data_IF_608526541567
#
_entry.id   IF_608526541567
#
_cell.length_a   1.000
_cell.length_b   1.000
_cell.length_c   1.000
_cell.angle_alpha   90.00
_cell.angle_beta   90.00
_cell.angle_gamma   90.00
#
_symmetry.space_group_name_H-M   'P 1'
#
loop_
_entity.id
_entity.type
_entity.pdbx_description
1 polymer ?
#
# COMPACT_ATOMS: atom_id res chain seq x y z
N UNK A 1 -11.03 8.41 -4.90
CA UNK A 1 -11.13 9.68 -4.01
C UNK A 1 -11.15 9.25 -2.73
N UNK A 2 -11.85 7.88 -2.34
CA UNK A 2 -11.71 7.38 -0.90
C UNK A 2 -9.79 6.96 -0.46
N UNK A 3 -9.76 5.97 -1.84
CA UNK A 3 -8.30 5.35 -1.01
C UNK A 3 -7.26 6.52 -0.51
N UNK A 4 -7.22 7.74 -1.49
CA UNK A 4 -6.11 8.36 -1.38
C UNK A 4 -6.42 9.42 0.21
N UNK A 5 -7.68 9.98 0.25
CA UNK A 5 -8.23 10.08 1.59
C UNK A 5 -7.97 9.23 2.96
N UNK A 6 -8.27 8.01 2.66
CA UNK A 6 -7.85 6.76 3.76
C UNK A 6 -6.32 6.80 3.67
N UNK A 7 -5.61 7.09 2.77
CA UNK A 7 -4.30 7.04 3.13
C UNK A 7 -3.48 8.12 3.40
N UNK A 8 -4.29 9.20 3.72
CA UNK A 8 -3.91 10.56 4.16
C UNK A 8 -4.18 10.95 5.68
N UNK A 9 -5.31 9.98 6.32
CA UNK A 9 -5.67 10.10 7.60
C UNK A 9 -4.43 8.58 7.70
N UNK A 10 -3.80 7.70 7.36
CA UNK A 10 -3.30 6.77 7.45
C UNK A 10 -2.11 7.23 8.14
N UNK A 11 -1.14 7.92 7.09
CA UNK A 11 -0.11 8.95 7.19
C UNK A 11 -0.24 10.00 8.38
N UNK A 12 -1.28 10.56 8.49
CA UNK A 12 -1.40 11.53 9.34
C UNK A 12 -1.47 11.29 11.01
N UNK A 13 -2.02 9.71 11.07
CA UNK A 13 -1.88 9.04 12.61
C UNK A 13 -0.87 8.03 12.78
N UNK A 14 -0.08 7.13 11.84
CA UNK A 14 0.67 6.55 12.41
C UNK A 14 2.12 6.96 11.95
N UNK A 15 2.58 8.10 11.14
CA UNK A 15 3.46 8.79 10.71
C UNK A 15 4.54 8.02 10.00
N UNK A 16 5.84 8.31 10.45
CA UNK A 16 6.83 7.95 9.61
C UNK A 16 7.07 6.52 9.66
N UNK A 17 7.78 5.95 7.93
CA UNK A 17 8.04 4.41 7.95
C UNK A 17 6.67 3.67 7.74
N UNK A 18 5.82 4.09 7.49
CA UNK A 18 3.91 3.19 7.26
C UNK A 18 4.70 2.73 6.19
N UNK A 19 4.24 1.01 6.01
CA UNK A 19 3.81 0.44 5.39
C UNK A 19 2.61 -0.27 4.72
N UNK A 20 2.13 0.07 3.92
CA UNK A 20 0.80 0.03 3.39
C UNK A 20 0.60 -1.52 2.33
N UNK A 21 -0.02 -2.84 2.82
CA UNK A 21 -0.44 -3.20 1.79
C UNK A 21 -1.69 -3.34 1.09
N UNK A 22 -1.52 -3.09 -0.75
CA UNK A 22 -2.41 -2.87 -1.43
C UNK A 22 -2.56 -3.99 -2.05
N UNK A 23 -3.45 -4.85 -2.65
CA UNK A 23 -3.77 -5.55 -3.82
C UNK A 23 -3.36 -5.08 -5.15
N UNK A 24 -3.48 -4.04 -5.20
CA UNK A 24 -3.09 -3.25 -6.72
C UNK A 24 -1.91 -2.34 -6.23
N UNK A 25 -1.08 -2.14 -5.32
CA UNK A 25 -0.10 -1.29 -4.84
C UNK A 25 0.87 -0.97 -5.79
N UNK A 26 1.28 -1.28 -7.27
CA UNK A 26 1.80 -0.87 -7.90
C UNK A 26 1.02 0.00 -8.67
N UNK A 27 0.01 0.02 -9.20
CA UNK A 27 -1.11 0.81 -9.73
C UNK A 27 -1.36 2.75 -8.67
N UNK A 28 -1.37 1.99 -7.22
CA UNK A 28 -1.55 2.91 -6.43
C UNK A 28 -0.64 3.50 -5.60
N UNK A 29 0.74 2.87 -5.85
CA UNK A 29 2.08 3.65 -5.82
C UNK A 29 1.65 4.89 -7.12
N UNK A 30 1.83 4.88 -8.37
CA UNK A 30 1.75 5.42 -9.46
C UNK A 30 0.38 6.60 -8.68
N UNK A 31 -0.54 6.15 -8.93
CA UNK A 31 -1.56 7.08 -8.12
C UNK A 31 -1.22 8.28 -7.57
N UNK A 32 -0.60 8.08 -6.33
CA UNK A 32 0.02 8.40 -4.71
C UNK A 32 1.41 9.24 -5.64
N UNK A 33 2.13 9.16 -6.41
CA UNK A 33 2.78 9.91 -7.06
C UNK A 33 2.61 10.99 -7.73
N UNK A 34 1.51 11.03 -8.83
CA UNK A 34 1.31 11.92 -9.19
C UNK A 34 -0.34 12.92 -8.77
N UNK A 35 -0.32 12.42 -7.39
CA UNK A 35 -1.67 13.16 -6.04
C UNK A 35 -0.49 14.04 -5.90
N UNK A 36 -1.41 15.20 -4.57
CA UNK A 36 -1.00 16.20 -3.78
C UNK A 36 -0.62 15.64 -2.55
N UNK A 37 -0.94 14.46 -2.42
CA UNK A 37 0.14 13.21 -1.35
C UNK A 37 1.64 12.77 -1.77
N UNK A 38 2.03 13.18 -2.61
CA UNK A 38 2.94 12.78 -3.43
C UNK A 38 4.83 13.22 -2.05
N UNK A 39 4.45 14.59 -1.67
CA UNK A 39 5.49 14.97 -1.28
C UNK A 39 5.16 14.85 -0.03
N UNK A 40 4.49 14.34 1.03
CA UNK A 40 4.03 13.74 2.05
C UNK A 40 4.14 11.96 2.54
N UNK A 41 3.97 11.43 1.33
CA UNK A 41 4.42 10.17 1.09
C UNK A 41 6.09 10.21 1.45
N UNK A 42 6.64 11.02 0.00
CA UNK A 42 7.77 10.73 0.55
C UNK A 42 8.59 11.11 1.84
N UNK A 43 8.36 12.58 2.26
CA UNK A 43 8.68 12.79 3.57
C UNK A 43 8.73 11.62 4.75
N UNK A 44 7.31 10.91 4.88
CA UNK A 44 7.12 9.77 5.80
C UNK A 44 7.93 8.00 5.01
N UNK A 45 8.27 8.61 4.16
CA UNK A 45 8.67 6.98 3.52
C UNK A 45 8.13 6.12 3.11
N UNK A 46 6.87 6.18 3.17
CA UNK A 46 5.56 5.52 2.60
C UNK A 46 6.19 4.28 1.69
N UNK A 47 6.18 3.08 1.64
CA UNK A 47 5.99 2.22 1.35
C UNK A 47 4.88 1.19 1.38
N UNK A 48 4.61 0.53 -0.28
CA UNK A 48 3.66 -0.34 -0.60
C UNK A 48 3.99 -1.41 -0.67
N UNK A 49 3.24 -2.31 -0.37
CA UNK A 49 3.84 -3.71 -0.54
C UNK A 49 2.47 -4.40 -1.22
N UNK A 50 2.68 -5.26 -2.39
CA UNK A 50 1.58 -6.10 -3.21
C UNK A 50 1.47 -7.52 -2.57
N UNK A 51 0.49 -8.06 -1.86
CA UNK A 51 0.34 -9.18 -1.53
C UNK A 51 0.61 -9.52 -2.88
N UNK A 52 1.45 -11.14 -3.22
CA UNK A 52 1.88 -11.81 -4.44
C UNK A 52 0.40 -13.10 -3.79
N UNK A 53 -0.46 -12.54 -5.24
CA UNK A 53 -1.65 -13.60 -5.34
C UNK A 53 -1.16 -14.69 -5.88
N UNK A 54 -1.60 -15.73 -4.68
CA UNK A 54 -1.14 -17.12 -5.53
C UNK A 54 -2.23 -17.48 -6.35
N UNK A 55 -1.53 -17.37 -7.63
CA UNK A 55 -2.43 -18.01 -8.11
C UNK A 55 -2.53 -19.37 -8.10
N UNK A 56 -3.78 -19.84 -7.77
CA UNK A 56 -4.13 -21.04 -7.90
C UNK A 56 -3.71 -22.42 -6.94
N UNK A 57 -4.19 -22.71 -5.53
CA UNK A 57 -4.33 -23.68 -4.79
C UNK A 57 -5.42 -24.42 -4.81
N UNK A 58 -5.66 -25.32 -6.33
CA UNK A 58 -6.44 -26.71 -6.02
C UNK A 58 -6.00 -27.17 -4.60
N UNK A 59 -6.90 -27.26 -3.91
CA UNK A 59 -6.90 -27.95 -2.47
C UNK A 59 -5.61 -28.33 -1.79
N UNK A 60 -5.28 -27.45 -0.34
CA UNK A 60 -4.39 -27.46 0.47
C UNK A 60 -3.02 -26.70 0.31
N UNK A 61 -3.14 -26.38 1.67
CA UNK A 61 -1.58 -25.99 2.20
C UNK A 61 -1.54 -24.59 2.14
N UNK A 62 -1.76 -23.51 2.83
CA UNK A 62 -1.38 -22.31 2.58
C UNK A 62 -0.02 -22.36 3.52
N UNK A 63 0.89 -21.33 3.04
CA UNK A 63 1.98 -20.70 3.37
C UNK A 63 2.15 -18.97 3.41
N UNK A 64 2.48 -18.92 4.93
CA UNK A 64 2.07 -17.35 5.04
C UNK A 64 3.69 -16.01 4.61
N UNK A 65 3.68 -15.62 3.61
CA UNK A 65 5.02 -14.90 3.21
C UNK A 65 4.55 -13.42 3.70
N UNK A 66 5.40 -12.79 4.23
CA UNK A 66 5.75 -11.43 5.01
C UNK A 66 5.63 -10.04 3.95
#
# INVERSE_FOLDING_TARGET
KYPLACLDYLMSVYGEGLAVGYNIGCNHSGTVARSQLSAKAKSLNLQFYVGTFHGYALSGHQLIAW
#
